data_IF_435421800298
#
_entry.id   IF_435421800298
#
_cell.length_a   1.000
_cell.length_b   1.000
_cell.length_c   1.000
_cell.angle_alpha   90.00
_cell.angle_beta   90.00
_cell.angle_gamma   90.00
#
_symmetry.space_group_name_H-M   'P 1'
#
loop_
_entity.id
_entity.type
_entity.pdbx_description
1 polymer ?
#
# COMPACT_ATOMS: atom_id res chain seq x y z
N UNK A 1 12.24 -69.47 -16.82
CA UNK A 1 12.13 -69.16 -15.71
C UNK A 1 12.73 -67.82 -14.83
N UNK A 2 13.61 -67.53 -15.06
CA UNK A 2 14.21 -65.86 -14.67
C UNK A 2 14.05 -64.71 -15.06
N UNK A 3 13.35 -64.65 -16.75
CA UNK A 3 12.70 -64.12 -16.94
C UNK A 3 11.34 -63.35 -15.92
N UNK A 4 10.48 -64.19 -16.22
CA UNK A 4 9.24 -63.89 -15.03
C UNK A 4 9.81 -63.55 -13.78
N UNK A 5 10.14 -64.07 -13.23
CA UNK A 5 10.99 -63.70 -12.06
C UNK A 5 11.30 -61.94 -11.79
N UNK A 6 12.34 -61.75 -12.68
CA UNK A 6 12.44 -59.92 -12.80
C UNK A 6 11.22 -59.38 -13.46
N UNK A 7 10.48 -59.55 -14.25
CA UNK A 7 8.85 -58.87 -14.31
C UNK A 7 8.01 -58.66 -13.38
N UNK A 8 8.13 -59.91 -12.89
CA UNK A 8 7.14 -59.54 -11.50
C UNK A 8 7.81 -58.57 -10.36
N UNK A 9 9.03 -58.73 -10.36
CA UNK A 9 10.06 -57.58 -9.52
C UNK A 9 9.74 -56.28 -9.63
N UNK A 10 9.85 -55.85 -10.79
CA UNK A 10 9.21 -54.51 -11.89
C UNK A 10 8.38 -53.91 -11.37
N UNK A 11 7.41 -55.09 -11.51
CA UNK A 11 5.55 -54.85 -11.23
C UNK A 11 5.02 -54.13 -9.77
N UNK A 12 5.56 -55.22 -8.86
CA UNK A 12 6.32 -54.45 -7.29
C UNK A 12 6.75 -53.10 -7.27
N UNK A 13 8.14 -53.07 -7.40
CA UNK A 13 8.74 -51.74 -7.13
C UNK A 13 7.88 -50.67 -7.97
N UNK A 14 7.80 -51.27 -9.33
CA UNK A 14 6.57 -49.69 -9.36
C UNK A 14 4.77 -49.28 -8.84
N UNK A 15 4.42 -50.89 -8.50
CA UNK A 15 3.78 -50.63 -7.11
C UNK A 15 3.85 -49.75 -5.53
N UNK A 16 5.40 -50.13 -5.50
CA UNK A 16 5.71 -49.74 -4.21
C UNK A 16 6.04 -48.23 -4.61
N UNK A 17 6.36 -47.84 -5.60
CA UNK A 17 6.68 -46.20 -6.31
C UNK A 17 5.87 -45.61 -5.89
N UNK A 18 4.64 -45.99 -6.66
CA UNK A 18 3.31 -45.82 -6.80
C UNK A 18 2.37 -45.73 -5.25
N UNK A 19 2.93 -46.45 -4.82
CA UNK A 19 2.38 -46.42 -3.05
C UNK A 19 2.95 -45.18 -2.19
N UNK A 20 4.55 -45.04 -2.97
CA UNK A 20 5.42 -44.32 -1.61
C UNK A 20 5.17 -42.47 -2.44
N UNK A 21 5.04 -42.45 -3.65
CA UNK A 21 4.32 -41.52 -4.13
C UNK A 21 2.76 -41.86 -3.63
N UNK A 22 2.29 -40.62 -3.14
CA UNK A 22 0.85 -41.21 -2.16
C UNK A 22 -0.11 -40.02 -3.36
N UNK A 23 -0.13 -40.74 -4.67
CA UNK A 23 -1.40 -40.35 -5.76
C UNK A 23 -2.71 -41.02 -5.22
N UNK A 24 -3.05 -39.92 -5.03
CA UNK A 24 -4.51 -41.34 -4.69
C UNK A 24 -5.41 -41.48 -5.96
N UNK A 25 -5.45 -42.73 -5.93
CA UNK A 25 -6.02 -43.95 -6.99
C UNK A 25 -7.62 -43.66 -7.64
N UNK A 26 -8.23 -42.73 -6.34
CA UNK A 26 -9.55 -42.52 -6.50
C UNK A 26 -9.64 -40.86 -5.94
N UNK A 27 -10.84 -39.93 -6.44
CA UNK A 27 -10.77 -38.80 -6.22
C UNK A 27 -11.32 -38.86 -4.19
N UNK A 28 -10.81 -38.05 -3.62
CA UNK A 28 -11.35 -38.02 -2.45
C UNK A 28 -12.48 -36.74 -2.11
N UNK A 29 -13.56 -37.43 -2.18
CA UNK A 29 -14.97 -36.86 -1.46
C UNK A 29 -14.66 -36.44 -0.16
N UNK A 30 -14.67 -35.03 -0.09
CA UNK A 30 -14.52 -33.99 1.50
C UNK A 30 -16.26 -33.46 1.01
N UNK A 31 -16.94 -33.24 2.60
CA UNK A 31 -17.82 -32.80 2.71
C UNK A 31 -17.41 -31.04 2.53
N UNK A 32 -17.89 -30.33 2.40
CA UNK A 32 -18.27 -28.50 2.68
C UNK A 32 -17.38 -27.91 3.42
N UNK A 33 -17.64 -28.08 4.78
CA UNK A 33 -16.92 -28.31 5.97
C UNK A 33 -15.34 -28.35 6.02
N UNK A 34 -15.22 -29.74 5.39
CA UNK A 34 -13.81 -30.37 5.33
C UNK A 34 -12.73 -29.85 4.24
N UNK A 35 -13.32 -29.76 3.24
CA UNK A 35 -13.00 -28.94 2.32
C UNK A 35 -12.65 -27.30 2.62
N UNK A 36 -12.99 -26.52 3.16
CA UNK A 36 -13.24 -25.46 4.11
C UNK A 36 -11.98 -25.31 4.67
N UNK A 37 -12.05 -25.86 5.77
CA UNK A 37 -11.11 -25.77 6.80
C UNK A 37 -9.67 -26.24 5.98
N UNK A 38 -9.61 -27.31 5.20
CA UNK A 38 -8.98 -27.73 4.51
C UNK A 38 -8.16 -26.62 3.79
N UNK A 39 -8.98 -25.82 2.71
CA UNK A 39 -8.38 -24.44 2.11
C UNK A 39 -8.18 -23.57 3.06
N UNK A 40 -8.87 -23.33 3.87
CA UNK A 40 -8.14 -21.79 5.33
C UNK A 40 -6.63 -22.39 5.83
N UNK A 41 -6.77 -23.87 6.14
CA UNK A 41 -5.15 -24.26 6.72
C UNK A 41 -4.10 -24.33 5.80
N UNK A 42 -4.82 -24.80 4.49
CA UNK A 42 -3.39 -24.97 3.33
C UNK A 42 -3.04 -22.88 3.29
N UNK A 43 -4.34 -22.30 2.98
CA UNK A 43 -3.99 -20.62 2.70
C UNK A 43 -3.50 -20.48 4.02
N UNK A 44 -3.21 -20.22 5.38
CA UNK A 44 -2.90 -19.70 6.58
C UNK A 44 -0.97 -20.42 6.82
N UNK A 45 -1.29 -21.79 6.08
CA UNK A 45 0.30 -22.27 6.63
C UNK A 45 0.92 -22.95 5.21
N UNK A 46 0.67 -22.86 4.35
CA UNK A 46 1.28 -23.19 2.71
C UNK A 46 1.77 -21.69 3.12
N UNK A 47 2.99 -21.72 3.22
CA UNK A 47 3.39 -20.16 2.69
C UNK A 47 4.11 -20.43 1.65
N UNK A 48 3.55 -19.81 0.44
CA UNK A 48 4.28 -20.09 -1.04
C UNK A 48 5.50 -19.56 -0.10
N UNK A 49 6.53 -20.71 -1.18
CA UNK A 49 8.12 -20.30 -0.42
C UNK A 49 8.42 -19.15 -1.70
N UNK A 50 8.69 -17.66 -0.84
CA UNK A 50 8.82 -16.21 -1.53
C UNK A 50 9.96 -16.63 -2.49
N UNK A 51 9.01 -16.67 -3.66
CA UNK A 51 10.00 -16.52 -5.01
C UNK A 51 10.78 -15.55 -4.62
N UNK A 52 12.04 -15.96 -4.96
CA UNK A 52 13.45 -14.54 -5.13
C UNK A 52 12.84 -13.37 -5.29
N UNK A 53 13.50 -12.35 -4.34
CA UNK A 53 13.04 -11.11 -4.46
C UNK A 53 13.29 -10.55 -5.66
N UNK A 54 11.62 -9.90 -5.66
CA UNK A 54 11.10 -9.39 -7.42
C UNK A 54 12.01 -8.42 -7.49
N UNK A 55 11.77 -7.62 -8.71
CA UNK A 55 12.82 -6.46 -9.04
C UNK A 55 11.90 -5.34 -8.07
N UNK A 56 11.25 -5.20 -8.66
CA UNK A 56 10.11 -4.29 -7.81
C UNK A 56 9.59 -4.14 -6.55
N UNK A 57 10.16 -5.07 -5.76
CA UNK A 57 9.74 -5.48 -4.31
C UNK A 57 10.06 -4.57 -3.55
N UNK A 58 8.91 -3.86 -2.62
CA UNK A 58 9.38 -2.74 -1.73
C UNK A 58 9.12 -2.76 -0.45
N UNK A 59 9.79 -2.46 0.31
CA UNK A 59 9.60 -2.62 2.24
C UNK A 59 8.93 -2.12 2.86
N UNK A 60 8.20 -2.45 4.00
CA UNK A 60 6.80 -1.79 4.38
C UNK A 60 7.11 0.24 4.54
N UNK A 61 8.43 0.31 5.05
CA UNK A 61 9.71 1.73 5.40
C UNK A 61 9.73 2.48 4.03
N UNK A 62 9.70 1.42 3.09
CA UNK A 62 9.91 2.80 1.45
C UNK A 62 8.59 3.16 1.05
N UNK A 63 7.42 2.79 1.90
CA UNK A 63 6.15 3.21 1.31
C UNK A 63 5.44 4.50 1.50
N UNK A 64 6.21 5.07 2.81
CA UNK A 64 5.45 6.52 3.02
C UNK A 64 6.02 7.91 2.65
N UNK A 65 7.10 7.26 2.06
CA UNK A 65 8.06 7.70 1.17
C UNK A 65 8.14 7.40 -0.55
N UNK A 66 7.05 6.75 -1.03
CA UNK A 66 7.10 6.20 -2.54
C UNK A 66 8.32 6.24 -2.52
N UNK A 67 9.64 5.31 -2.44
CA UNK A 67 10.83 5.01 -2.79
C UNK A 67 10.62 4.28 -4.14
N UNK A 68 10.31 3.35 -4.03
CA UNK A 68 9.77 2.33 -5.31
C UNK A 68 8.06 1.85 -5.91
N UNK A 69 8.06 2.32 -7.14
CA UNK A 69 6.79 2.16 -7.63
C UNK A 69 7.01 0.69 -8.09
N UNK A 70 5.71 0.00 -8.71
CA UNK A 70 5.76 -1.39 -9.45
C UNK A 70 5.05 -0.53 -11.18
N UNK A 71 6.18 -1.64 -11.97
CA UNK A 71 5.79 -1.48 -13.26
C UNK A 71 4.66 -2.63 -13.82
N UNK A 72 3.63 -2.07 -14.41
CA UNK A 72 2.62 -3.21 -14.59
C UNK A 72 2.51 -3.45 -16.46
N UNK A 73 3.37 -2.53 -16.93
CA UNK A 73 3.10 -3.14 -18.26
C UNK A 73 4.48 -2.30 -19.07
N UNK A 74 4.95 -2.53 -19.69
CA UNK A 74 6.04 -1.26 -21.24
C UNK A 74 5.76 -2.26 -22.34
N UNK A 75 5.73 -1.15 -23.19
CA UNK A 75 5.37 -1.38 -24.58
C UNK A 75 6.73 -2.17 -25.42
N UNK A 76 6.69 -3.21 -25.88
CA UNK A 76 7.84 -3.71 -26.29
C UNK A 76 8.78 -3.25 -27.89
N UNK A 77 7.44 -2.20 -28.64
CA UNK A 77 7.91 -0.83 -29.56
C UNK A 77 7.87 0.04 -29.13
N UNK A 78 7.88 0.75 -27.98
CA UNK A 78 7.75 2.05 -27.51
C UNK A 78 8.10 2.08 -26.42
N UNK A 79 8.30 3.20 -25.93
CA UNK A 79 8.60 3.40 -24.27
C UNK A 79 7.21 3.72 -23.46
N UNK A 80 6.04 3.17 -23.62
CA UNK A 80 4.38 3.81 -23.02
C UNK A 80 4.73 2.77 -22.28
N UNK A 81 4.37 2.80 -20.97
CA UNK A 81 4.67 2.42 -20.17
C UNK A 81 2.89 2.69 -18.60
N UNK A 82 3.31 1.60 -18.07
CA UNK A 82 1.91 1.61 -16.96
C UNK A 82 2.39 1.42 -15.70
N UNK A 83 2.91 2.18 -14.49
CA UNK A 83 3.45 2.16 -13.67
C UNK A 83 2.42 2.33 -12.51
N UNK A 84 2.43 2.05 -11.51
CA UNK A 84 1.93 2.26 -9.89
C UNK A 84 2.76 2.82 -9.29
N UNK A 85 2.59 4.60 -9.52
CA UNK A 85 2.80 5.95 -8.55
C UNK A 85 2.02 6.16 -8.52
N UNK A 86 1.52 6.63 -6.73
CA UNK A 86 0.72 7.89 -6.15
C UNK A 86 1.43 9.47 -6.79
N UNK A 87 0.49 9.74 -6.81
CA UNK A 87 0.13 11.21 -6.51
C UNK A 87 1.30 12.01 -5.68
N UNK A 88 2.25 12.22 -6.09
CA UNK A 88 3.52 13.04 -5.18
C UNK A 88 2.82 13.86 -3.74
N UNK A 89 1.99 14.58 -4.32
CA UNK A 89 1.67 15.71 -3.37
C UNK A 89 0.67 15.33 -2.65
N UNK A 90 -0.04 14.40 -2.68
CA UNK A 90 -1.21 13.68 -1.86
C UNK A 90 -0.57 12.78 -0.85
N UNK A 91 0.89 12.10 -1.44
CA UNK A 91 1.26 11.08 -0.89
C UNK A 91 2.07 11.68 0.39
N UNK A 92 3.37 12.92 0.50
CA UNK A 92 4.15 13.41 0.99
C UNK A 92 3.23 14.53 2.28
N UNK A 93 1.94 15.27 1.49
CA UNK A 93 1.30 15.59 2.24
C UNK A 93 0.37 15.20 3.50
N UNK A 94 0.19 13.69 2.88
CA UNK A 94 -0.37 12.49 3.81
C UNK A 94 0.34 12.32 5.12
N UNK A 95 1.38 11.88 4.32
CA UNK A 95 2.79 12.36 5.36
C UNK A 95 2.58 12.60 6.38
N UNK A 96 3.04 14.31 5.98
CA UNK A 96 3.18 15.21 6.49
C UNK A 96 1.90 15.66 7.24
N UNK A 97 0.79 15.46 7.44
CA UNK A 97 -0.75 15.53 8.01
C UNK A 97 -0.36 14.29 9.09
N UNK A 98 0.18 13.27 8.65
CA UNK A 98 0.03 12.00 9.41
C UNK A 98 0.53 12.67 11.30
N UNK A 99 1.81 13.08 10.38
CA UNK A 99 3.05 13.82 11.62
C UNK A 99 2.25 14.51 12.16
N UNK A 100 1.99 15.60 11.72
CA UNK A 100 0.76 17.30 11.93
C UNK A 100 -0.37 16.57 13.24
N UNK A 101 -1.03 15.56 12.44
CA UNK A 101 -2.07 15.23 13.70
C UNK A 101 -1.72 14.58 14.91
N UNK A 102 -0.33 13.43 14.97
CA UNK A 102 0.22 12.76 15.82
C UNK A 102 0.40 14.21 17.02
N UNK A 103 1.25 14.93 16.46
CA UNK A 103 2.15 15.97 17.30
C UNK A 103 0.53 16.86 18.10
N UNK A 104 -0.35 16.90 17.15
CA UNK A 104 -1.53 17.72 18.10
C UNK A 104 -1.84 17.64 18.48
N UNK A 105 -2.60 15.40 18.55
CA UNK A 105 -2.96 14.29 19.36
C UNK A 105 -2.21 15.09 21.24
N UNK A 106 -0.72 14.44 20.96
CA UNK A 106 0.29 14.94 21.93
C UNK A 106 0.38 16.11 22.82
N UNK A 107 -0.51 17.15 21.89
CA UNK A 107 0.05 18.48 22.16
C UNK A 107 -0.85 18.23 23.25
N UNK A 108 -2.38 18.46 22.80
CA UNK A 108 -3.54 18.36 23.96
C UNK A 108 -3.86 17.57 24.74
N UNK A 109 -3.28 16.78 24.47
CA UNK A 109 -3.26 15.27 25.80
C UNK A 109 -2.27 16.16 26.73
N UNK A 110 -1.09 16.72 26.75
CA UNK A 110 -0.34 17.37 27.63
C UNK A 110 -1.12 18.64 28.23
N UNK A 111 -1.55 19.34 27.56
CA UNK A 111 -2.52 20.46 28.17
C UNK A 111 -3.69 19.72 28.73
N UNK A 112 -4.59 18.88 28.49
CA UNK A 112 -5.78 18.64 29.12
C UNK A 112 -5.17 18.01 30.59
N UNK A 113 -3.47 17.36 30.56
CA UNK A 113 -2.78 16.34 31.64
C UNK A 113 -3.09 17.90 32.71
N UNK A 114 -3.07 19.29 32.44
CA UNK A 114 -2.36 20.41 32.94
C UNK A 114 -3.67 21.23 33.27
N UNK A 115 -4.98 20.28 33.06
CA UNK A 115 -6.27 21.10 33.25
C UNK A 115 -6.55 22.35 32.21
N UNK A 116 -5.77 22.04 31.15
CA UNK A 116 -5.85 23.49 30.14
C UNK A 116 -7.28 22.88 28.69
N UNK A 117 -8.28 23.23 29.18
CA UNK A 117 -8.97 22.91 27.33
C UNK A 117 -8.86 23.91 26.39
N UNK A 118 -8.14 23.65 25.71
CA UNK A 118 -8.60 24.62 24.09
C UNK A 118 -9.57 24.53 23.85
N UNK A 119 -10.37 23.30 23.63
CA UNK A 119 -11.24 22.52 22.35
C UNK A 119 -12.35 22.32 23.50
N UNK A 120 -13.90 22.98 22.90
CA UNK A 120 -14.66 22.30 23.50
C UNK A 120 -14.98 21.28 23.74
N UNK A 121 -15.89 20.62 24.38
CA UNK A 121 -15.85 19.10 24.28
C UNK A 121 -16.37 17.91 23.30
N UNK A 122 -17.53 18.98 22.49
CA UNK A 122 -18.28 18.66 20.96
C UNK A 122 -16.93 18.41 20.19
N UNK A 123 -16.10 19.46 20.01
CA UNK A 123 -14.72 19.63 18.84
C UNK A 123 -13.73 18.70 19.02
N UNK A 124 -13.08 18.44 20.67
CA UNK A 124 -12.69 17.75 21.33
C UNK A 124 -12.74 16.28 20.80
N UNK A 125 -14.07 15.59 20.97
CA UNK A 125 -14.64 14.44 20.80
C UNK A 125 -14.51 14.12 19.12
N UNK A 126 -14.68 15.26 18.61
CA UNK A 126 -14.54 15.06 16.80
C UNK A 126 -13.24 14.14 16.72
N UNK A 127 -12.33 15.11 17.33
CA UNK A 127 -10.97 15.19 17.13
C UNK A 127 -10.86 13.81 17.59
N UNK A 128 -10.72 13.20 18.80
CA UNK A 128 -10.63 11.87 19.01
C UNK A 128 -11.21 11.06 18.21
N UNK A 129 -12.20 11.17 17.38
CA UNK A 129 -13.15 9.99 17.06
C UNK A 129 -12.46 10.05 15.41
N UNK A 130 -11.91 11.13 14.59
CA UNK A 130 -10.94 10.86 13.73
C UNK A 130 -9.47 10.30 13.92
N UNK A 131 -9.07 10.20 15.13
CA UNK A 131 -7.77 9.78 15.43
C UNK A 131 -8.25 8.21 15.38
N UNK A 132 -9.56 7.98 16.09
CA UNK A 132 -10.03 6.29 16.72
C UNK A 132 -10.25 5.51 15.30
N UNK A 133 -10.87 6.41 14.19
CA UNK A 133 -10.98 5.81 13.37
C UNK A 133 -9.67 6.07 11.98
N UNK A 134 -9.53 6.68 11.41
CA UNK A 134 -8.08 7.52 10.84
C UNK A 134 -7.13 6.94 11.06
N UNK A 135 -6.13 7.31 11.87
CA UNK A 135 -5.24 6.69 12.55
C UNK A 135 -5.24 5.45 12.77
N UNK A 136 -6.22 5.01 13.76
CA UNK A 136 -6.05 3.61 13.92
C UNK A 136 -6.11 2.68 12.87
N UNK A 137 -7.21 2.87 11.61
CA UNK A 137 -7.71 2.13 10.24
C UNK A 137 -6.32 2.02 9.88
N UNK A 138 -5.34 3.39 9.43
CA UNK A 138 -3.98 3.30 9.23
C UNK A 138 -2.88 2.18 9.79
N UNK A 139 -2.89 2.75 11.16
CA UNK A 139 -2.10 1.77 11.86
C UNK A 139 -2.87 0.17 11.76
N UNK A 140 -3.77 -0.10 11.58
CA UNK A 140 -4.01 -1.51 11.33
C UNK A 140 -3.87 -2.26 10.06
N UNK A 141 -3.96 -1.52 9.28
CA UNK A 141 -3.85 -1.61 7.83
C UNK A 141 -1.81 -1.19 7.16
N UNK A 142 -1.34 -0.83 8.05
CA UNK A 142 0.26 -0.77 8.30
C UNK A 142 1.18 -1.93 9.01
N UNK A 143 0.80 -1.40 10.29
CA UNK A 143 2.00 -2.10 11.22
C UNK A 143 1.57 -3.70 10.81
N UNK A 144 0.85 -4.51 10.25
CA UNK A 144 0.79 -5.99 10.42
C UNK A 144 1.46 -6.24 9.09
N UNK A 145 1.70 -5.10 7.97
CA UNK A 145 3.30 -5.81 6.84
C UNK A 145 4.69 -5.42 7.30
N UNK A 146 5.14 -5.39 8.86
CA UNK A 146 6.11 -5.21 9.05
C UNK A 146 6.70 -6.51 10.09
N UNK A 147 5.70 -7.69 9.88
CA UNK A 147 5.39 -8.97 10.69
C UNK A 147 5.58 -9.94 9.57
N UNK A 148 5.11 -9.36 8.38
CA UNK A 148 4.66 -10.53 7.56
C UNK A 148 6.19 -11.01 6.40
N UNK A 149 6.52 -11.90 6.75
CA UNK A 149 8.02 -12.57 5.74
C UNK A 149 7.64 -13.50 4.25
N UNK A 150 7.62 -11.63 3.30
CA UNK A 150 7.22 -12.33 1.95
C UNK A 150 7.36 -11.50 1.33
N UNK A 151 7.29 -11.65 -0.01
CA UNK A 151 7.59 -10.32 -0.86
C UNK A 151 6.32 -9.27 -1.07
N UNK A 152 6.80 -8.30 -0.58
CA UNK A 152 6.10 -7.14 -0.64
C UNK A 152 6.07 -6.20 -1.51
N UNK A 153 5.00 -5.04 -2.03
CA UNK A 153 4.85 -4.02 -2.78
C UNK A 153 3.98 -3.37 -2.85
N UNK A 154 4.39 -1.92 -3.42
CA UNK A 154 3.40 -0.89 -3.21
C UNK A 154 2.25 -0.60 -2.81
N UNK A 155 1.22 -1.51 -3.52
CA UNK A 155 -0.12 -1.85 -3.73
C UNK A 155 -0.69 -2.30 -2.07
N UNK A 156 0.47 -3.04 -1.33
CA UNK A 156 -0.39 -3.63 -0.37
C UNK A 156 -0.39 -2.12 0.75
N UNK A 157 -0.07 -1.11 0.65
CA UNK A 157 -0.06 -0.05 1.90
C UNK A 157 -1.13 1.00 1.04
N UNK A 158 -1.99 0.53 -0.33
CA UNK A 158 -2.45 1.56 -0.74
C UNK A 158 -4.05 1.24 0.22
N UNK A 159 -4.16 0.24 0.95
CA UNK A 159 -5.82 0.56 2.35
C UNK A 159 -5.09 1.35 3.01
N UNK A 160 -4.15 1.25 3.87
CA UNK A 160 -3.59 2.08 4.37
C UNK A 160 -3.33 4.04 4.26
N UNK A 161 -3.18 3.85 3.13
CA UNK A 161 -2.98 5.13 1.89
C UNK A 161 -4.30 5.48 1.94
N UNK A 162 -5.00 5.34 1.74
CA UNK A 162 -6.79 5.38 1.66
C UNK A 162 -7.22 6.31 3.16
N UNK A 163 -6.99 5.37 4.44
CA UNK A 163 -6.88 5.59 5.77
C UNK A 163 -6.25 7.40 6.00
N UNK A 164 -5.09 7.08 5.65
CA UNK A 164 -4.09 8.37 5.29
C UNK A 164 -4.58 9.46 5.10
N UNK A 165 -5.37 9.74 4.08
CA UNK A 165 -5.78 10.64 2.73
C UNK A 165 -7.06 11.53 3.71
N UNK A 166 -7.68 10.62 4.45
CA UNK A 166 -8.95 10.81 4.99
C UNK A 166 -8.25 11.20 6.40
N UNK A 167 -7.58 11.20 7.17
CA UNK A 167 -7.00 11.44 8.13
C UNK A 167 -6.45 12.87 7.83
N UNK A 168 -6.00 13.06 6.17
CA UNK A 168 -5.41 14.58 6.01
C UNK A 168 -6.04 15.36 5.42
N UNK A 169 -7.64 15.22 5.40
CA UNK A 169 -8.79 15.74 5.01
C UNK A 169 -9.50 16.53 6.24
N UNK A 170 -9.65 15.73 7.64
CA UNK A 170 -10.03 15.60 8.81
C UNK A 170 -8.91 17.10 9.29
N UNK A 171 -8.03 16.36 8.94
CA UNK A 171 -6.68 17.44 9.99
C UNK A 171 -6.61 18.76 9.49
N UNK A 172 -6.48 18.80 8.02
CA UNK A 172 -6.89 20.28 7.52
C UNK A 172 -8.00 20.95 8.16
N UNK A 173 -9.70 19.96 8.06
CA UNK A 173 -10.85 21.08 8.41
C UNK A 173 -10.62 21.21 9.98
N UNK A 174 -9.73 20.29 10.72
CA UNK A 174 -9.61 20.52 12.33
C UNK A 174 -8.50 22.01 11.98
N UNK A 175 -7.39 22.33 11.21
CA UNK A 175 -6.76 23.14 11.64
C UNK A 175 -7.33 24.26 11.24
N UNK A 176 -7.92 25.01 10.02
CA UNK A 176 -9.04 25.84 9.52
C UNK A 176 -10.32 26.05 10.93
N UNK A 177 -10.36 25.23 11.60
CA UNK A 177 -11.31 25.27 12.76
C UNK A 177 -10.43 26.28 14.11
N UNK A 178 -9.51 25.62 14.37
CA UNK A 178 -8.58 25.92 15.46
C UNK A 178 -8.27 27.68 14.70
N UNK A 179 -7.50 27.50 13.67
CA UNK A 179 -7.05 29.07 13.15
C UNK A 179 -8.34 30.14 13.25
N UNK A 180 -9.48 29.61 13.12
CA UNK A 180 -10.61 30.40 13.01
C UNK A 180 -11.57 31.03 13.85
N UNK A 181 -11.66 30.01 15.11
CA UNK A 181 -12.68 29.79 15.78
C UNK A 181 -11.70 29.65 17.57
N UNK A 182 -10.83 28.97 17.40
CA UNK A 182 -9.89 28.98 18.84
C UNK A 182 -9.16 30.35 18.99
N UNK A 183 -8.13 30.52 17.87
CA UNK A 183 -7.29 31.59 17.66
C UNK A 183 -7.52 32.95 16.82
N UNK A 184 -9.08 32.81 16.65
CA UNK A 184 -9.93 33.75 16.18
C UNK A 184 -8.74 34.84 15.03
N UNK A 185 -7.74 34.65 14.55
CA UNK A 185 -6.46 34.73 13.04
C UNK A 185 -7.06 34.56 11.85
N UNK A 186 -8.09 35.30 11.35
CA UNK A 186 -9.00 35.28 10.73
C UNK A 186 -8.52 35.35 9.11
N UNK A 187 -7.20 36.36 8.94
CA UNK A 187 -6.51 36.71 7.92
C UNK A 187 -5.56 35.62 7.58
N UNK A 188 -5.39 34.39 8.66
CA UNK A 188 -4.73 33.34 8.83
C UNK A 188 -5.35 32.06 8.07
N UNK A 189 -6.63 32.41 8.76
CA UNK A 189 -7.21 31.25 8.31
C UNK A 189 -7.97 31.56 6.70
N UNK A 190 -8.63 33.15 6.54
CA UNK A 190 -8.12 33.01 4.79
C UNK A 190 -6.50 32.84 4.04
N UNK A 191 -5.96 32.84 4.46
CA UNK A 191 -4.51 32.88 3.71
C UNK A 191 -4.56 31.00 3.74
N UNK A 192 -4.78 30.22 5.06
CA UNK A 192 -5.07 28.97 4.83
C UNK A 192 -5.94 27.86 3.82
N UNK A 193 -7.09 28.70 3.40
CA UNK A 193 -8.14 28.13 2.55
C UNK A 193 -7.31 28.36 0.87
N UNK A 194 -6.56 29.91 0.94
CA UNK A 194 -6.01 29.97 -0.46
C UNK A 194 -4.43 28.80 -0.90
N UNK A 195 -4.16 28.33 0.57
CA UNK A 195 -3.41 27.42 0.09
C UNK A 195 -3.82 26.28 0.45
N UNK A 196 -4.49 25.39 0.84
CA UNK A 196 -5.61 24.61 0.37
C UNK A 196 -6.12 24.74 -1.08
N UNK A 197 -6.29 25.81 -1.93
CA UNK A 197 -6.81 25.69 -3.33
C UNK A 197 -5.46 25.59 -4.18
N UNK A 198 -4.42 25.99 -3.98
CA UNK A 198 -3.39 25.94 -4.41
C UNK A 198 -2.89 24.80 -4.62
N UNK A 199 -2.54 23.99 -3.35
CA UNK A 199 -2.67 22.30 -3.04
C UNK A 199 -3.27 22.04 -4.20
N UNK A 200 -4.52 22.08 -4.03
CA UNK A 200 -5.59 21.20 -5.00
C UNK A 200 -5.32 21.05 -6.51
N UNK A 201 -5.21 22.70 -6.42
CA UNK A 201 -4.62 22.83 -8.34
C UNK A 201 -3.64 22.26 -8.40
N UNK A 202 -2.29 21.96 -7.93
CA UNK A 202 -1.07 21.54 -7.75
C UNK A 202 -1.25 19.98 -7.70
N UNK A 203 -2.08 19.52 -7.20
CA UNK A 203 -2.48 17.48 -7.22
C UNK A 203 -2.80 17.30 -8.56
N UNK A 204 -3.83 18.56 -9.11
CA UNK A 204 -4.76 18.35 -10.83
C UNK A 204 -3.10 18.44 -11.64
N UNK A 205 -2.24 19.57 -11.32
CA UNK A 205 -1.22 19.35 -12.64
C UNK A 205 -0.15 18.67 -12.74
N UNK A 206 -0.01 17.74 -11.11
CA UNK A 206 0.87 16.41 -10.97
C UNK A 206 0.43 15.30 -11.63
N UNK A 207 -1.39 15.05 -11.40
CA UNK A 207 -1.95 14.09 -12.04
C UNK A 207 -1.89 14.01 -13.90
N UNK A 208 -2.04 15.61 -14.44
CA UNK A 208 -2.04 15.67 -15.49
C UNK A 208 -0.94 15.45 -16.54
N UNK A 209 0.72 15.40 -16.00
CA UNK A 209 1.50 15.35 -16.00
C UNK A 209 2.25 13.56 -15.63
N UNK A 210 1.51 13.29 -14.88
CA UNK A 210 2.10 11.59 -14.67
C UNK A 210 0.86 10.49 -15.29
N UNK A 211 -0.69 11.06 -15.68
CA UNK A 211 -1.33 10.77 -16.39
C UNK A 211 -1.27 9.34 -17.09
N UNK A 212 0.18 10.14 -18.59
CA UNK A 212 0.64 9.10 -19.05
C UNK A 212 1.08 8.06 -18.39
N UNK A 213 1.87 7.92 -17.71
CA UNK A 213 2.29 6.44 -16.84
C UNK A 213 0.64 5.58 -15.83
N UNK A 214 -0.06 6.29 -15.54
CA UNK A 214 -1.41 5.58 -15.21
C UNK A 214 -1.81 4.76 -16.57
N UNK A 215 -2.69 5.44 -17.78
CA UNK A 215 -2.89 4.99 -18.77
C UNK A 215 -2.02 4.33 -20.13
N UNK A 216 -0.94 4.35 -20.10
CA UNK A 216 0.00 4.21 -20.86
C UNK A 216 -0.56 4.07 -22.15
N UNK A 217 -1.28 5.14 -22.84
CA UNK A 217 -1.99 5.29 -24.12
C UNK A 217 -0.82 6.24 -24.71
N UNK A 218 0.13 6.84 -24.25
CA UNK A 218 1.40 7.82 -25.21
C UNK A 218 2.39 7.77 -25.53
N UNK A 219 2.76 7.24 -26.63
CA UNK A 219 4.23 7.11 -26.91
C UNK A 219 5.31 8.09 -26.38
N UNK A 220 6.46 7.44 -25.65
CA UNK A 220 6.97 8.26 -24.84
C UNK A 220 8.29 8.22 -25.49
N UNK A 221 9.17 9.09 -25.37
CA UNK A 221 10.82 9.00 -25.71
C UNK A 221 11.48 8.67 -24.36
N UNK A 222 12.77 8.66 -24.46
CA UNK A 222 13.80 8.55 -23.36
C UNK A 222 13.88 9.75 -22.73
N UNK A 223 13.80 10.70 -23.53
CA UNK A 223 13.55 11.86 -22.65
C UNK A 223 12.77 12.58 -22.19
N UNK A 224 11.20 12.40 -22.33
CA UNK A 224 10.11 11.87 -21.60
C UNK A 224 10.31 11.03 -20.31
N UNK A 225 10.63 9.86 -20.36
CA UNK A 225 10.93 9.22 -19.11
C UNK A 225 11.15 9.62 -18.25
N UNK A 226 12.80 10.08 -18.80
CA UNK A 226 13.45 11.06 -18.06
C UNK A 226 13.19 12.10 -16.83
N UNK A 227 12.27 13.09 -17.74
CA UNK A 227 11.19 14.30 -17.57
C UNK A 227 10.60 14.34 -16.16
N UNK A 228 9.85 12.82 -16.53
CA UNK A 228 9.11 11.95 -15.40
C UNK A 228 10.29 11.65 -14.18
N UNK A 229 11.02 11.12 -14.00
CA UNK A 229 11.86 10.41 -12.89
C UNK A 229 11.99 11.79 -12.04
N UNK A 230 11.34 11.94 -11.36
CA UNK A 230 11.44 13.61 -10.04
C UNK A 230 11.91 12.87 -8.67
N UNK A 231 12.15 11.69 -8.66
CA UNK A 231 12.98 10.63 -7.47
C UNK A 231 13.81 9.91 -8.37
N UNK A 232 15.30 9.87 -7.63
CA UNK A 232 16.39 9.09 -8.04
C UNK A 232 15.89 7.34 -7.99
N UNK A 233 15.33 7.11 -6.33
CA UNK A 233 14.89 6.20 -6.60
C UNK A 233 14.04 5.57 -7.38
N UNK A 234 13.36 6.15 -8.11
CA UNK A 234 12.33 5.92 -9.39
C UNK A 234 12.78 4.98 -10.38
N UNK A 235 12.90 3.64 -10.54
CA UNK A 235 13.23 3.02 -11.53
C UNK A 235 12.58 2.74 -13.00
N UNK A 236 12.23 3.82 -13.70
CA UNK A 236 11.90 3.27 -15.01
C UNK A 236 12.36 3.23 -15.92
N UNK A 237 11.58 1.94 -17.00
CA UNK A 237 12.13 0.84 -17.76
C UNK A 237 12.55 2.17 -18.94
N UNK A 238 13.70 2.18 -19.42
CA UNK A 238 13.86 2.72 -20.77
C UNK A 238 14.36 1.78 -21.79
N UNK A 239 13.71 1.68 -23.19
CA UNK A 239 14.51 1.36 -24.21
C UNK A 239 15.94 2.51 -25.01
N UNK A 240 17.11 1.28 -25.18
CA UNK A 240 18.17 2.34 -25.63
C UNK A 240 17.38 2.05 -27.16
N UNK A 241 17.05 3.48 -27.72
CA UNK A 241 16.98 4.00 -29.19
C UNK A 241 18.31 3.04 -29.76
#
# INVERSE_FOLDING_TARGET
MAGLVLADDQKERERDLVTAEMIPTTPTKLSFWEKFFELHYKMMFVSTDSVQNHMYSSEPLEWPLMSRGIAYWVSSSSNAQIHLLGNVIIWYSATVCLFCYCCLLVFYLLRRRRLCYDLDETNWNQFQLIGEVFLAGYLFHYLPYFFIERTLFLHHYLPAFAFKTLLLAATLEHLYMVLNNVLKLRSVACFFILACLVWLAAIIVVFTKFSVLSYGTTVLSTNDVINLRWKDTWDFIVHKN
#
